data_IF_404391236836
#
_entry.id   IF_404391236836
#
_cell.length_a   1.000
_cell.length_b   1.000
_cell.length_c   1.000
_cell.angle_alpha   90.00
_cell.angle_beta   90.00
_cell.angle_gamma   90.00
#
_symmetry.space_group_name_H-M   'P 1'
#
loop_
_entity.id
_entity.type
_entity.pdbx_description
1 polymer ?
#
# COMPACT_ATOMS: atom_id res chain seq x y z
N UNK A 1 -9.49 6.24 29.23
CA UNK A 1 -9.84 5.51 28.66
C UNK A 1 -8.84 5.49 27.38
N UNK A 2 -7.22 4.61 27.59
CA UNK A 2 -6.46 4.90 26.44
C UNK A 2 -6.70 3.92 25.17
N UNK A 3 -7.58 4.54 24.41
CA UNK A 3 -7.30 3.46 22.76
C UNK A 3 -6.24 3.55 22.42
N UNK A 4 -5.23 2.34 22.40
CA UNK A 4 -4.19 2.34 22.08
C UNK A 4 -3.99 3.20 20.67
N UNK A 5 -2.92 3.69 21.13
CA UNK A 5 -2.16 4.20 19.70
C UNK A 5 -1.54 3.59 18.26
N UNK A 6 -1.52 2.62 18.51
CA UNK A 6 -1.58 1.64 17.69
C UNK A 6 -3.01 0.81 16.72
N UNK A 7 -3.82 0.76 17.62
CA UNK A 7 -5.33 0.77 17.40
C UNK A 7 -5.68 1.73 16.61
N UNK A 8 -5.50 3.24 16.75
CA UNK A 8 -5.99 4.09 16.04
C UNK A 8 -4.91 4.48 14.92
N UNK A 9 -4.02 3.93 14.39
CA UNK A 9 -3.00 3.99 13.65
C UNK A 9 -3.45 2.85 12.46
N UNK A 10 -3.06 1.96 12.69
CA UNK A 10 -3.96 1.00 11.70
C UNK A 10 -5.01 1.29 10.57
N UNK A 11 -6.20 1.37 11.57
CA UNK A 11 -7.65 2.12 11.70
C UNK A 11 -7.28 2.99 10.59
N UNK A 12 -6.33 3.97 10.87
CA UNK A 12 -5.91 5.35 10.19
C UNK A 12 -5.68 4.66 8.63
N UNK A 13 -4.77 4.43 8.86
CA UNK A 13 -3.54 4.07 7.59
C UNK A 13 -4.30 2.66 6.62
N UNK A 14 -5.60 2.04 6.90
CA UNK A 14 -6.32 1.02 6.38
C UNK A 14 -7.32 2.12 5.40
N UNK A 15 -7.98 3.06 6.68
CA UNK A 15 -9.06 4.06 5.88
C UNK A 15 -8.44 4.99 4.99
N UNK A 16 -7.18 5.93 4.96
CA UNK A 16 -6.62 6.42 4.14
C UNK A 16 -6.40 6.00 2.85
N UNK A 17 -5.87 4.76 2.94
CA UNK A 17 -5.13 3.89 1.64
C UNK A 17 -6.64 3.50 0.74
N UNK A 18 -7.61 3.40 1.38
CA UNK A 18 -8.79 2.65 0.94
C UNK A 18 -9.21 3.57 -0.16
N UNK A 19 -9.77 5.20 0.71
CA UNK A 19 -9.89 6.14 0.23
C UNK A 19 -9.31 6.96 -0.79
N UNK A 20 -7.83 6.59 -0.44
CA UNK A 20 -7.30 7.46 -1.50
C UNK A 20 -6.51 6.28 -2.91
N UNK A 21 -6.71 5.17 -2.79
CA UNK A 21 -5.97 4.44 -4.20
C UNK A 21 -6.66 3.87 -5.36
N UNK A 22 -5.85 5.28 -6.15
CA UNK A 22 -6.71 5.00 -7.37
C UNK A 22 -6.49 3.95 -8.11
N UNK A 23 -7.65 3.63 -8.43
CA UNK A 23 -7.92 2.57 -9.03
C UNK A 23 -8.33 2.93 -10.99
N UNK A 24 -8.34 3.88 -11.10
CA UNK A 24 -8.45 3.99 -12.76
C UNK A 24 -7.62 4.48 -13.70
N UNK A 25 -6.85 4.60 -12.44
CA UNK A 25 -5.26 4.75 -13.45
C UNK A 25 -4.38 3.64 -14.39
N UNK A 26 -5.02 2.43 -14.07
CA UNK A 26 -5.00 1.23 -15.56
C UNK A 26 -6.41 0.75 -15.56
N UNK A 27 -6.09 0.97 -17.48
CA UNK A 27 -7.29 0.67 -17.91
C UNK A 27 -7.85 -1.04 -17.63
N UNK A 28 -7.66 -1.73 -16.92
CA UNK A 28 -7.96 -3.30 -17.34
C UNK A 28 -7.99 -4.07 -15.29
N UNK A 29 -7.88 -2.96 -14.37
CA UNK A 29 -8.61 -3.18 -13.06
C UNK A 29 -9.62 -3.86 -12.76
N UNK A 30 -9.69 -4.79 -12.73
CA UNK A 30 -10.95 -5.33 -12.56
C UNK A 30 -11.66 -5.03 -10.74
N UNK A 31 -10.86 -5.57 -10.03
CA UNK A 31 -11.15 -5.27 -8.56
C UNK A 31 -9.58 -5.30 -7.93
N UNK A 32 -9.79 -4.70 -6.68
CA UNK A 32 -8.77 -4.75 -5.82
C UNK A 32 -9.12 -4.42 -4.36
N UNK A 33 -8.48 -5.19 -3.90
CA UNK A 33 -8.13 -5.42 -2.34
C UNK A 33 -7.31 -5.03 -1.50
N UNK A 34 -7.49 -4.02 -0.13
CA UNK A 34 -6.28 -3.23 0.69
C UNK A 34 -6.74 -3.94 1.83
N UNK A 35 -5.60 -4.12 2.82
CA UNK A 35 -5.70 -4.26 4.26
C UNK A 35 -4.76 -4.04 4.77
N UNK A 36 -4.72 -3.87 6.12
CA UNK A 36 -3.72 -3.39 7.62
C UNK A 36 -4.00 -4.46 8.51
N UNK A 37 -3.39 -5.14 8.93
CA UNK A 37 -4.28 -5.48 10.12
C UNK A 37 -3.48 -4.58 11.30
N UNK A 38 -4.07 -4.98 12.72
CA UNK A 38 -3.36 -4.47 13.53
C UNK A 38 -1.95 -4.65 13.84
N UNK A 39 -1.50 -5.39 13.55
CA UNK A 39 -0.06 -6.27 13.74
C UNK A 39 1.34 -5.32 13.35
N UNK A 40 0.24 -4.76 11.74
CA UNK A 40 0.58 -3.99 10.89
C UNK A 40 1.34 -4.68 9.65
N UNK A 41 0.71 -5.67 9.22
CA UNK A 41 0.83 -6.42 7.85
C UNK A 41 -0.08 -5.98 6.60
N UNK A 42 0.57 -5.32 5.60
CA UNK A 42 0.10 -4.74 4.25
C UNK A 42 -0.18 -5.85 3.54
N UNK A 43 -0.95 -6.19 3.06
CA UNK A 43 -1.43 -6.82 1.48
C UNK A 43 -2.34 -5.89 0.50
N UNK A 44 -1.52 -6.05 -0.44
CA UNK A 44 -2.60 -5.29 -1.79
C UNK A 44 -2.47 -6.86 -2.43
N UNK A 45 -3.80 -6.72 -3.11
CA UNK A 45 -4.33 -7.43 -4.17
C UNK A 45 -4.81 -6.74 -5.21
N UNK A 46 -4.38 -7.00 -6.49
CA UNK A 46 -4.88 -6.84 -7.74
C UNK A 46 -5.43 -7.36 -8.52
N UNK A 47 -7.10 -7.94 -9.26
CA UNK A 47 -7.27 -8.67 -10.23
C UNK A 47 -7.75 -7.99 -11.28
N UNK A 48 -7.18 -8.10 -12.65
CA UNK A 48 -7.35 -7.90 -14.00
C UNK A 48 -8.38 -8.19 -14.83
N UNK A 49 -8.87 -7.73 -15.57
CA UNK A 49 -9.94 -8.00 -16.45
C UNK A 49 -9.58 -9.40 -17.42
N UNK A 50 -7.69 -9.26 -17.69
CA UNK A 50 -7.45 -11.20 -18.20
C UNK A 50 -7.62 -11.78 -17.08
N UNK A 51 -8.00 -11.79 -15.68
CA UNK A 51 -7.52 -12.88 -15.00
C UNK A 51 -6.57 -13.28 -14.40
N UNK A 52 -5.32 -12.03 -15.08
CA UNK A 52 -4.52 -11.61 -14.00
C UNK A 52 -4.58 -11.33 -12.90
N UNK A 53 -3.73 -11.83 -11.72
CA UNK A 53 -4.11 -11.26 -10.44
C UNK A 53 -2.30 -10.66 -10.06
N UNK A 54 -2.18 -10.05 -9.04
CA UNK A 54 -0.75 -8.82 -8.60
C UNK A 54 -1.02 -9.06 -7.16
N UNK A 55 -0.22 -9.85 -6.48
CA UNK A 55 -0.33 -9.88 -4.91
C UNK A 55 1.32 -8.96 -3.96
N UNK A 56 1.05 -8.23 -3.38
CA UNK A 56 1.62 -7.18 -2.45
C UNK A 56 1.66 -7.42 -1.29
N UNK A 57 2.59 -8.18 -0.69
CA UNK A 57 2.87 -7.71 0.68
C UNK A 57 3.83 -7.90 1.87
N UNK A 58 3.80 -6.99 2.90
CA UNK A 58 4.71 -6.25 3.72
C UNK A 58 4.45 -6.33 5.02
N UNK A 59 5.27 -6.24 6.14
CA UNK A 59 5.10 -6.09 7.44
C UNK A 59 5.71 -4.24 7.48
N UNK A 60 5.02 -3.81 7.96
CA UNK A 60 4.57 -2.11 8.36
C UNK A 60 6.66 -2.06 9.02
N UNK A 61 7.09 -2.83 9.93
CA UNK A 61 8.07 -2.61 10.34
C UNK A 61 9.46 -2.68 9.34
N UNK A 62 9.11 -3.13 8.25
CA UNK A 62 10.23 -3.12 7.44
C UNK A 62 10.35 -2.16 6.31
N UNK A 63 9.47 -0.84 6.41
CA UNK A 63 8.89 0.32 5.98
C UNK A 63 10.31 1.03 6.12
N UNK A 64 11.09 1.37 5.63
CA UNK A 64 12.32 2.33 5.38
C UNK A 64 11.70 4.11 5.49
N UNK A 65 10.87 4.22 4.64
CA UNK A 65 10.15 5.38 4.15
C UNK A 65 9.06 5.54 3.20
N UNK A 66 8.39 6.99 3.22
CA UNK A 66 7.42 6.78 2.22
C UNK A 66 7.64 7.98 1.58
N UNK A 67 7.47 8.01 0.37
CA UNK A 67 7.79 8.72 -0.60
C UNK A 67 6.71 9.29 -1.54
N UNK A 68 6.24 10.32 -1.91
CA UNK A 68 5.08 10.86 -2.48
C UNK A 68 5.46 11.67 -4.07
N UNK A 69 5.23 11.29 -4.99
CA UNK A 69 4.99 12.04 -6.13
C UNK A 69 4.25 12.35 -7.36
N UNK A 70 3.78 13.29 -7.15
CA UNK A 70 2.31 14.29 -7.93
C UNK A 70 2.13 15.30 -7.22
N UNK A 71 1.12 15.27 -7.37
CA UNK A 71 -0.18 16.69 -7.11
C UNK A 71 -0.85 16.51 -5.88
N UNK A 72 -1.75 17.24 -5.46
CA UNK A 72 -2.68 17.08 -4.08
C UNK A 72 -3.43 16.46 -4.65
N UNK A 73 -4.19 16.45 -6.21
CA UNK A 73 -4.99 15.73 -6.73
C UNK A 73 -5.14 13.64 -7.04
N UNK A 74 -3.46 13.83 -7.60
CA UNK A 74 -3.01 12.68 -7.66
C UNK A 74 -1.58 12.53 -8.12
N UNK A 75 -0.97 11.36 -7.88
CA UNK A 75 0.26 11.09 -7.66
C UNK A 75 0.42 9.51 -7.61
N UNK A 76 2.00 9.12 -7.21
CA UNK A 76 2.17 7.72 -6.36
C UNK A 76 2.62 7.77 -5.20
N UNK A 77 2.17 7.14 -4.31
CA UNK A 77 2.49 6.81 -2.97
C UNK A 77 3.60 5.40 -3.28
N UNK A 78 4.56 5.58 -2.48
CA UNK A 78 5.99 4.75 -2.97
C UNK A 78 6.53 4.40 -1.65
N UNK A 79 6.11 3.11 -1.20
CA UNK A 79 6.57 2.27 -0.06
C UNK A 79 8.29 1.65 -0.39
N UNK A 80 9.16 2.33 0.51
CA UNK A 80 10.40 1.67 0.71
C UNK A 80 10.54 0.97 1.95
N UNK A 81 10.90 -0.61 1.48
CA UNK A 81 11.40 -1.19 2.95
C UNK A 81 12.83 -1.38 2.98
N UNK A 82 12.91 -1.79 3.82
CA UNK A 82 14.75 -1.73 4.41
C UNK A 82 15.51 -2.28 3.60
N UNK A 83 15.51 -3.49 3.26
CA UNK A 83 16.17 -4.30 1.98
C UNK A 83 14.54 -5.32 1.29
N UNK A 84 14.83 -5.88 0.35
CA UNK A 84 14.08 -7.04 -0.55
C UNK A 84 13.02 -7.54 0.74
N UNK A 85 12.14 -6.68 1.11
CA UNK A 85 10.96 -7.07 2.60
C UNK A 85 9.51 -7.15 1.93
N UNK A 86 9.19 -6.61 0.59
CA UNK A 86 8.12 -6.47 -0.06
C UNK A 86 7.52 -8.17 -1.09
N UNK A 87 7.19 -8.93 -0.60
CA UNK A 87 6.44 -9.84 -1.68
C UNK A 87 5.91 -9.53 -2.91
N UNK A 88 6.03 -10.08 -3.74
CA UNK A 88 5.59 -9.66 -5.19
C UNK A 88 5.41 -10.89 -5.77
N UNK A 89 3.94 -11.14 -6.01
CA UNK A 89 3.36 -12.05 -6.56
C UNK A 89 2.43 -12.39 -7.79
N UNK A 90 2.32 -13.06 -8.91
CA UNK A 90 1.71 -12.64 -9.90
C UNK A 90 0.75 -14.06 -10.09
N UNK A 91 -0.13 -14.04 -10.52
CA UNK A 91 -1.20 -15.17 -11.16
C UNK A 91 -1.49 -14.79 -12.20
N UNK A 92 -1.96 -16.07 -12.97
CA UNK A 92 -2.36 -16.06 -14.34
C UNK A 92 -1.45 -14.99 -15.09
N UNK A 93 -0.20 -14.82 -15.09
CA UNK A 93 0.45 -13.65 -15.86
C UNK A 93 0.90 -14.36 -17.48
N UNK A 94 0.53 -13.84 -18.37
CA UNK A 94 0.75 -14.64 -19.94
C UNK A 94 2.13 -14.23 -19.88
N UNK A 95 3.04 -13.91 -19.61
CA UNK A 95 4.50 -13.75 -18.96
C UNK A 95 5.04 -15.13 -18.46
N UNK A 96 4.10 -15.74 -16.87
CA UNK A 96 4.23 -16.42 -16.29
C UNK A 96 4.20 -16.01 -14.97
N UNK A 97 4.12 -16.61 -14.28
CA UNK A 97 3.91 -15.97 -12.02
C UNK A 97 5.00 -15.52 -11.79
N UNK A 98 5.62 -14.90 -11.07
CA UNK A 98 6.08 -14.19 -10.72
C UNK A 98 5.91 -14.43 -9.32
N UNK A 99 7.29 -14.66 -8.81
CA UNK A 99 7.29 -14.81 -7.38
C UNK A 99 8.21 -14.74 -6.35
N UNK A 100 9.02 -12.88 -5.97
CA UNK A 100 10.04 -12.32 -5.84
C UNK A 100 9.46 -11.47 -4.59
N UNK A 101 10.88 -11.09 -4.59
CA UNK A 101 10.92 -9.85 -3.01
C UNK A 101 11.38 -8.89 -4.17
N UNK A 102 10.82 -7.44 -3.41
CA UNK A 102 10.84 -5.96 -3.68
C UNK A 102 11.50 -5.17 -2.57
N UNK A 103 12.13 -3.93 -2.82
CA UNK A 103 12.74 -2.78 -1.76
C UNK A 103 11.52 -1.87 -1.92
N UNK A 104 10.70 -1.75 -3.24
CA UNK A 104 9.55 -0.76 -3.05
C UNK A 104 8.13 -1.16 -4.13
N UNK A 105 7.33 -0.33 -3.13
CA UNK A 105 6.15 -0.66 -3.76
C UNK A 105 5.67 0.58 -4.54
N UNK A 106 4.88 1.02 -5.36
CA UNK A 106 4.44 1.93 -6.01
C UNK A 106 2.87 2.07 -6.14
N UNK A 107 1.76 2.34 -5.22
CA UNK A 107 0.75 2.64 -5.62
C UNK A 107 -0.04 4.03 -6.18
N UNK A 108 -0.63 4.33 -7.22
CA UNK A 108 -1.26 5.36 -7.47
C UNK A 108 -2.40 5.55 -6.72
N UNK A 109 -2.37 7.08 -5.98
CA UNK A 109 -3.60 7.45 -5.55
C UNK A 109 -4.10 8.66 -5.93
N UNK A 110 -5.34 9.24 -5.10
CA UNK A 110 -5.57 10.37 -5.32
C UNK A 110 -6.07 11.20 -3.83
N UNK A 111 -6.25 12.25 -4.03
CA UNK A 111 -6.68 13.25 -3.23
C UNK A 111 -5.80 13.44 -1.51
N UNK A 112 -4.33 13.80 -2.23
CA UNK A 112 -3.74 13.32 -1.19
C UNK A 112 -2.61 14.99 -0.71
N UNK A 113 -3.63 15.28 -0.07
CA UNK A 113 -3.02 16.93 0.34
C UNK A 113 -2.16 16.67 1.69
N UNK A 114 -0.95 17.48 1.61
CA UNK A 114 -0.13 17.59 2.85
C UNK A 114 -0.51 17.51 4.10
N UNK A 115 -1.25 17.36 4.38
CA UNK A 115 -1.85 16.93 6.09
C UNK A 115 -2.72 16.07 6.05
N UNK A 116 -2.89 15.75 4.73
CA UNK A 116 -2.85 13.98 4.78
C UNK A 116 -2.11 12.97 4.63
N UNK A 117 -1.19 13.54 3.79
CA UNK A 117 0.32 12.46 3.37
C UNK A 117 1.13 12.74 5.29
N UNK A 118 1.34 13.91 5.78
CA UNK A 118 1.53 13.80 6.88
C UNK A 118 1.23 13.03 7.81
N UNK A 119 -0.18 12.67 7.89
CA UNK A 119 -1.01 11.69 9.22
C UNK A 119 -0.92 10.44 8.73
N UNK A 120 -0.94 10.39 7.14
CA UNK A 120 -0.63 8.79 6.94
C UNK A 120 1.29 8.59 7.89
N UNK A 121 1.89 9.39 7.15
CA UNK A 121 3.41 9.51 7.78
C UNK A 121 3.21 8.49 9.39
N UNK A 122 2.68 9.97 9.97
CA UNK A 122 2.60 10.10 11.60
C UNK A 122 1.95 8.78 12.09
N UNK A 123 0.98 7.72 11.55
CA UNK A 123 0.36 6.58 11.98
C UNK A 123 1.26 5.78 11.09
N UNK A 124 2.53 5.17 10.33
CA UNK A 124 2.71 4.41 9.97
C UNK A 124 4.24 4.31 10.79
N UNK A 125 4.56 5.49 11.27
CA UNK A 125 5.65 5.54 12.54
C UNK A 125 5.41 4.56 13.88
N UNK A 126 4.12 4.30 13.97
CA UNK A 126 3.86 3.66 15.40
C UNK A 126 4.22 2.50 15.10
N UNK A 127 4.28 1.49 13.82
CA UNK A 127 4.86 0.28 13.48
C UNK A 127 6.50 0.19 13.06
N UNK A 128 7.58 1.16 13.08
CA UNK A 128 8.50 1.17 13.09
C UNK A 128 9.46 0.60 14.18
N UNK A 129 8.96 -0.39 15.15
CA UNK A 129 9.53 -0.58 15.94
C UNK A 129 10.13 -1.86 16.08
#
# INVERSE_FOLDING_TARGET
MKIDRAEESWIWIQRCLLQAFNHTSGNQLKKWELSVTPEGFFRLRKYFLSGKQEYFSFHLSRLKDINYNGTSQWGDLIFKAIEDDIIVQTYNDPKGNIDSMATILSIPVLDMEPERLDSLRNALIVFKH
#
